data_IF_524356965579
#
_entry.id   IF_524356965579
#
_cell.length_a   1.000
_cell.length_b   1.000
_cell.length_c   1.000
_cell.angle_alpha   90.00
_cell.angle_beta   90.00
_cell.angle_gamma   90.00
#
_symmetry.space_group_name_H-M   'P 1'
#
loop_
_entity.id
_entity.type
_entity.pdbx_description
1 polymer ?
#
# COMPACT_ATOMS: atom_id res chain seq x y z
N UNK A 1 -24.39 -8.22 -1.12
CA UNK A 1 -25.19 -8.03 0.01
C UNK A 1 -25.51 -6.54 -0.64
N UNK A 2 -26.67 -6.73 0.07
CA UNK A 2 -27.48 -4.93 -0.36
C UNK A 2 -26.66 -3.81 0.16
N UNK A 3 -26.45 -2.91 -0.79
CA UNK A 3 -25.58 -2.06 -0.66
C UNK A 3 -23.92 -2.03 -0.95
N UNK A 4 -23.75 -3.14 -2.14
CA UNK A 4 -21.90 -2.93 -1.99
C UNK A 4 -22.15 -1.54 -3.40
N UNK A 5 -21.84 -0.59 -3.10
CA UNK A 5 -21.14 0.29 -4.28
C UNK A 5 -20.09 0.16 -4.10
N UNK A 6 -19.12 -1.25 -5.59
CA UNK A 6 -18.53 -1.30 -6.51
C UNK A 6 -17.90 0.13 -7.04
N UNK A 7 -16.96 0.73 -6.97
CA UNK A 7 -16.32 1.54 -8.29
C UNK A 7 -15.53 1.28 -9.37
N UNK A 8 -15.27 2.11 -10.13
CA UNK A 8 -14.30 1.89 -10.89
C UNK A 8 -13.00 2.86 -10.26
N UNK A 9 -11.51 2.13 -10.53
CA UNK A 9 -10.90 3.67 -10.64
C UNK A 9 -10.32 3.92 -11.56
N UNK A 10 -10.62 5.08 -11.33
CA UNK A 10 -9.50 5.94 -13.07
C UNK A 10 -8.70 6.43 -12.82
N UNK A 11 -8.05 6.29 -13.71
CA UNK A 11 -6.54 7.38 -13.80
C UNK A 11 -6.22 8.49 -14.66
N UNK A 12 -5.60 9.48 -14.72
CA UNK A 12 -5.36 10.15 -15.10
C UNK A 12 -3.84 10.70 -14.65
N UNK A 13 -2.69 10.83 -15.78
CA UNK A 13 -1.27 11.70 -15.14
C UNK A 13 -1.51 13.20 -16.13
N UNK A 14 -1.27 13.98 -14.78
CA UNK A 14 -0.71 15.18 -15.55
C UNK A 14 0.55 15.45 -15.92
N UNK A 15 1.01 15.99 -17.00
CA UNK A 15 2.36 16.47 -17.34
C UNK A 15 2.35 17.88 -16.66
N UNK A 16 2.88 18.24 -15.83
CA UNK A 16 3.07 19.53 -15.06
C UNK A 16 3.92 20.89 -16.07
N UNK A 17 4.73 20.17 -17.06
CA UNK A 17 5.57 20.78 -17.01
C UNK A 17 4.86 21.37 -19.36
N UNK A 18 3.99 20.89 -19.31
CA UNK A 18 3.28 21.20 -20.67
C UNK A 18 1.81 21.43 -20.03
N UNK A 19 1.18 21.19 -19.14
CA UNK A 19 -0.05 21.16 -18.47
C UNK A 19 -1.06 20.07 -19.21
N UNK A 20 -0.63 19.20 -19.89
CA UNK A 20 -1.32 17.93 -20.61
C UNK A 20 -1.89 16.83 -19.53
N UNK A 21 -3.06 16.79 -19.39
CA UNK A 21 -3.17 15.30 -18.64
C UNK A 21 -3.59 14.38 -19.82
N UNK A 22 -2.67 13.34 -19.77
CA UNK A 22 -2.57 11.74 -20.57
C UNK A 22 -3.19 10.70 -19.54
N UNK A 23 -2.38 9.25 -20.54
CA UNK A 23 -2.74 8.26 -19.72
C UNK A 23 -4.61 7.88 -18.81
N UNK A 24 -5.17 8.68 -19.57
CA UNK A 24 -6.43 8.49 -19.21
C UNK A 24 -7.27 6.90 -18.96
N UNK A 25 -7.52 6.22 -18.06
CA UNK A 25 -8.03 4.94 -18.44
C UNK A 25 -8.92 4.54 -16.91
N UNK A 26 -9.39 3.35 -17.33
CA UNK A 26 -10.14 2.54 -15.80
C UNK A 26 -8.70 1.96 -15.76
N UNK A 27 -8.43 1.80 -14.37
CA UNK A 27 -7.33 1.49 -13.73
C UNK A 27 -7.83 0.23 -13.39
N UNK A 28 -8.52 -0.04 -12.53
CA UNK A 28 -9.28 -1.09 -12.49
C UNK A 28 -10.93 -0.69 -11.43
N UNK A 29 -11.75 -1.92 -12.15
CA UNK A 29 -13.05 -2.11 -11.91
C UNK A 29 -13.20 -2.92 -10.65
N UNK A 30 -14.70 -2.87 -9.69
CA UNK A 30 -14.73 -3.44 -8.90
C UNK A 30 -14.25 -3.22 -7.42
N UNK A 31 -13.64 -1.86 -7.53
CA UNK A 31 -12.76 -1.73 -5.99
C UNK A 31 -13.81 -0.88 -5.18
N UNK A 32 -13.52 -1.87 -3.59
CA UNK A 32 -13.82 -1.29 -3.06
C UNK A 32 -13.53 -0.31 -2.33
N UNK A 33 -12.25 0.11 -2.14
CA UNK A 33 -11.58 0.98 -1.72
C UNK A 33 -9.85 1.18 -2.00
N UNK A 34 -9.07 2.35 -1.81
CA UNK A 34 -7.92 2.09 -2.25
C UNK A 34 -6.92 3.04 -0.77
N UNK A 35 -6.10 3.29 -1.21
CA UNK A 35 -5.35 4.49 0.07
C UNK A 35 -5.47 5.66 -0.64
N UNK A 36 -5.75 6.70 -0.03
CA UNK A 36 -6.01 8.02 -0.59
C UNK A 36 -4.64 8.71 -1.31
N UNK A 37 -3.49 7.77 -1.48
CA UNK A 37 -2.72 8.61 -2.25
C UNK A 37 -2.08 7.51 -2.96
N UNK A 38 -1.58 7.47 -4.35
CA UNK A 38 -0.47 6.74 -4.69
C UNK A 38 0.76 7.35 -3.87
N UNK A 39 2.10 6.33 -3.76
CA UNK A 39 3.25 6.65 -3.21
C UNK A 39 4.55 6.31 -4.57
N UNK A 40 5.16 7.42 -4.34
CA UNK A 40 6.74 7.48 -5.53
C UNK A 40 7.58 6.57 -5.22
N UNK A 41 8.39 5.53 -6.36
CA UNK A 41 9.51 5.14 -5.85
C UNK A 41 10.22 5.57 -6.31
N UNK A 42 11.33 6.61 -6.01
CA UNK A 42 12.17 6.52 -6.74
C UNK A 42 13.23 6.03 -7.27
N UNK A 43 13.22 4.33 -6.48
CA UNK A 43 14.46 3.75 -7.13
C UNK A 43 14.09 2.99 -8.21
N UNK A 44 13.11 2.74 -8.48
CA UNK A 44 12.07 1.94 -9.77
C UNK A 44 11.60 3.17 -10.87
N UNK A 45 11.40 4.12 -10.55
CA UNK A 45 10.57 5.31 -11.30
C UNK A 45 9.14 5.00 -11.20
N UNK A 46 8.30 4.37 -10.40
CA UNK A 46 7.00 4.65 -10.69
C UNK A 46 6.10 4.52 -9.53
N UNK A 47 4.92 4.52 -9.51
CA UNK A 47 4.17 4.91 -8.76
C UNK A 47 3.47 3.49 -7.98
N UNK A 48 3.56 3.78 -6.54
CA UNK A 48 2.45 2.43 -6.33
C UNK A 48 0.96 2.99 -6.05
N UNK A 49 0.07 2.01 -6.37
CA UNK A 49 -1.46 2.20 -5.39
C UNK A 49 -1.24 0.69 -4.86
N UNK A 50 -2.11 1.04 -3.65
CA UNK A 50 -2.30 0.00 -3.01
C UNK A 50 -3.99 0.30 -2.50
N UNK A 51 -4.48 -1.10 -2.48
CA UNK A 51 -6.24 -0.80 -1.98
C UNK A 51 -7.39 -2.07 -1.81
N UNK A 52 -7.98 -2.33 -1.64
CA UNK A 52 -8.84 -3.29 -1.68
C UNK A 52 -9.57 -3.91 -2.52
N UNK A 53 -9.75 -5.02 -3.64
CA UNK A 53 -11.04 -5.35 -4.16
C UNK A 53 -11.31 -6.79 -3.86
N UNK A 54 -12.70 -7.05 -3.68
CA UNK A 54 -13.55 -7.92 -3.63
C UNK A 54 -13.07 -9.05 -1.94
N UNK A 55 -12.74 -8.29 -1.59
CA UNK A 55 -12.75 -8.67 -0.01
C UNK A 55 -11.07 -8.56 0.06
N UNK A 56 -9.80 -8.49 -0.79
CA UNK A 56 -8.64 -8.52 -0.66
C UNK A 56 -7.66 -7.68 -1.00
N UNK A 57 -6.62 -7.21 -0.69
CA UNK A 57 -5.73 -6.48 -0.94
C UNK A 57 -5.08 -6.63 -2.23
N UNK A 58 -4.88 -5.59 -2.55
CA UNK A 58 -4.03 -5.88 -4.04
C UNK A 58 -2.91 -4.43 -4.40
N UNK A 59 -1.99 -4.75 -4.84
CA UNK A 59 -1.27 -3.36 -5.13
C UNK A 59 -0.65 -3.26 -6.61
N UNK A 60 -0.23 -2.05 -7.00
CA UNK A 60 -0.08 -1.90 -8.54
C UNK A 60 0.78 -1.06 -8.57
N UNK A 61 2.04 -1.15 -9.64
CA UNK A 61 3.14 -0.12 -10.35
C UNK A 61 2.84 0.35 -11.50
N UNK A 62 2.67 1.78 -11.36
CA UNK A 62 2.40 2.64 -12.41
C UNK A 62 3.18 2.96 -12.89
N UNK A 63 3.45 3.13 -14.26
CA UNK A 63 4.39 4.07 -14.90
C UNK A 63 4.22 5.43 -14.99
N UNK A 64 5.02 6.33 -15.47
CA UNK A 64 4.68 7.68 -15.97
C UNK A 64 3.99 7.89 -17.12
N UNK A 65 3.43 6.90 -17.66
CA UNK A 65 1.93 6.98 -18.89
C UNK A 65 0.93 6.57 -18.15
N UNK A 66 0.31 6.48 -17.16
CA UNK A 66 -0.20 5.50 -16.27
C UNK A 66 -0.64 3.91 -16.38
N UNK A 67 0.24 3.33 -16.78
CA UNK A 67 0.38 1.93 -17.29
C UNK A 67 0.97 1.05 -16.15
N UNK A 68 0.07 0.10 -15.72
CA UNK A 68 0.39 -1.02 -14.72
C UNK A 68 1.67 -1.66 -15.23
N UNK A 69 2.68 -1.85 -14.64
CA UNK A 69 4.05 -2.87 -14.93
C UNK A 69 3.91 -3.44 -14.48
N UNK A 70 3.33 -3.83 -13.11
CA UNK A 70 3.18 -5.06 -12.13
C UNK A 70 2.37 -5.13 -11.16
N UNK A 71 1.41 -6.02 -10.51
CA UNK A 71 0.75 -6.30 -9.70
C UNK A 71 0.78 -7.39 -9.02
N UNK A 72 0.39 -7.15 -8.08
CA UNK A 72 -0.27 -8.07 -6.93
C UNK A 72 -1.48 -7.88 -6.55
N UNK A 73 -2.28 -9.00 -6.89
CA UNK A 73 -3.65 -9.22 -7.05
C UNK A 73 -4.60 -9.73 -5.72
N UNK A 74 -3.79 -10.69 -4.60
CA UNK A 74 -4.14 -10.83 -3.69
C UNK A 74 -3.04 -10.75 -2.33
N UNK A 75 -3.18 -10.26 -1.57
CA UNK A 75 -2.97 -9.77 -0.66
C UNK A 75 -3.85 -9.19 0.68
N UNK A 76 -3.81 -9.37 1.88
CA UNK A 76 -4.51 -9.03 2.94
C UNK A 76 -5.03 -7.16 2.79
N UNK A 77 -5.98 -7.19 3.07
CA UNK A 77 -6.70 -6.41 3.06
C UNK A 77 -6.45 -5.18 2.97
N UNK A 78 -6.22 -3.88 2.20
CA UNK A 78 -5.52 -2.34 2.71
C UNK A 78 -6.25 -1.86 4.23
N UNK A 79 -5.42 -0.73 4.65
CA UNK A 79 -6.10 0.56 5.12
C UNK A 79 -6.78 1.50 4.36
N UNK A 80 -8.07 1.57 4.21
CA UNK A 80 -8.45 2.84 3.47
C UNK A 80 -7.39 4.16 3.97
N UNK A 81 -7.44 4.40 4.65
CA UNK A 81 -6.63 5.53 5.29
C UNK A 81 -5.39 5.98 5.73
N UNK A 82 -4.27 4.84 5.33
CA UNK A 82 -3.04 4.44 5.76
C UNK A 82 -2.18 5.40 4.86
N UNK A 83 -1.26 6.06 4.86
CA UNK A 83 -0.03 6.15 3.76
C UNK A 83 0.58 4.65 3.52
N UNK A 84 1.54 5.24 2.58
CA UNK A 84 2.70 3.84 1.89
C UNK A 84 3.66 4.18 2.29
N UNK A 85 4.93 3.90 3.46
CA UNK A 85 6.20 4.64 3.73
C UNK A 85 7.18 3.68 2.53
N UNK A 86 8.24 4.51 2.20
CA UNK A 86 9.03 3.81 0.85
C UNK A 86 10.57 3.69 1.61
N UNK A 87 11.57 3.05 1.39
CA UNK A 87 12.57 2.72 1.77
C UNK A 87 12.82 2.27 0.85
N UNK A 88 13.87 2.76 -0.32
CA UNK A 88 14.70 2.61 -1.22
C UNK A 88 13.52 2.10 -2.91
N UNK A 89 13.91 0.60 -2.71
CA UNK A 89 12.92 -0.22 -3.61
C UNK A 89 11.59 -1.07 -2.77
N UNK A 90 11.73 -0.69 -1.51
CA UNK A 90 10.77 -1.76 -0.50
C UNK A 90 9.85 -0.05 0.12
N UNK A 91 8.10 -0.95 -0.28
CA UNK A 91 7.16 -0.31 0.03
C UNK A 91 6.67 -1.24 1.53
N UNK A 92 6.07 -0.40 2.14
CA UNK A 92 5.19 -0.36 3.36
C UNK A 92 4.21 -0.09 3.66
N UNK A 93 2.96 -0.93 3.64
CA UNK A 93 1.38 -0.66 3.80
C UNK A 93 1.10 -1.50 5.15
N UNK A 94 0.06 -0.44 5.81
CA UNK A 94 -0.97 -1.42 6.56
C UNK A 94 -1.90 -2.19 5.73
N UNK A 95 -2.17 -2.97 6.69
CA UNK A 95 -3.36 -4.13 6.52
C UNK A 95 -4.13 -4.68 7.62
N UNK A 96 -5.23 -5.10 7.05
CA UNK A 96 -6.04 -4.87 8.50
C UNK A 96 -6.18 -5.58 9.06
N UNK A 97 -5.53 -6.95 9.14
CA UNK A 97 -5.22 -7.77 9.91
C UNK A 97 -4.31 -7.63 10.87
N UNK A 98 -3.79 -6.25 11.42
CA UNK A 98 -2.88 -5.52 12.14
C UNK A 98 -1.44 -5.79 11.75
N UNK A 99 -1.06 -6.33 10.36
CA UNK A 99 0.47 -6.58 10.05
C UNK A 99 0.78 -5.07 9.59
N UNK A 100 1.75 -5.27 9.35
CA UNK A 100 2.36 -4.47 7.69
C UNK A 100 2.89 -5.08 6.87
N UNK A 101 2.67 -5.11 5.88
CA UNK A 101 2.92 -5.89 4.21
C UNK A 101 4.23 -5.18 3.85
N UNK A 102 5.42 -5.66 3.83
CA UNK A 102 6.42 -5.12 3.01
C UNK A 102 6.27 -5.69 1.91
N UNK A 103 5.97 -5.22 0.79
CA UNK A 103 6.50 -4.96 -0.61
C UNK A 103 7.71 -4.72 -1.36
N UNK A 104 8.12 -5.68 -1.91
CA UNK A 104 9.22 -5.37 -3.18
C UNK A 104 8.95 -5.24 -4.36
N UNK A 105 9.51 -3.81 -4.86
CA UNK A 105 9.17 -3.42 -6.34
C UNK A 105 10.62 -3.64 -7.25
N UNK A 106 10.63 -4.01 -8.42
CA UNK A 106 11.13 -3.56 -9.55
C UNK A 106 10.82 -2.65 -10.73
N UNK A 107 11.60 -2.38 -11.47
CA UNK A 107 10.61 -1.71 -12.86
C UNK A 107 9.51 -2.15 -13.20
N UNK A 108 9.54 -3.78 -13.51
CA UNK A 108 8.75 -4.10 -13.84
C UNK A 108 7.96 -5.81 -12.72
N UNK A 109 8.41 -5.44 -11.66
CA UNK A 109 8.07 -6.79 -10.93
C UNK A 109 7.84 -5.97 -9.57
N UNK A 110 7.04 -6.80 -9.08
CA UNK A 110 6.21 -6.62 -7.90
C UNK A 110 5.92 -7.66 -6.83
N UNK A 111 6.59 -7.63 -5.88
CA UNK A 111 5.91 -9.03 -4.87
C UNK A 111 5.54 -8.72 -3.30
N UNK A 112 4.86 -9.44 -3.12
CA UNK A 112 4.67 -9.52 -1.26
C UNK A 112 5.46 -10.28 -0.73
N UNK A 113 7.00 -9.68 -0.25
CA UNK A 113 7.92 -10.18 0.49
C UNK A 113 7.82 -11.09 1.85
N UNK A 114 6.90 -10.04 2.31
CA UNK A 114 6.89 -10.53 3.97
C UNK A 114 6.14 -9.72 4.70
N UNK A 115 5.81 -10.10 6.21
CA UNK A 115 4.83 -9.13 6.84
C UNK A 115 5.32 -9.46 8.28
N UNK A 116 5.07 -7.70 9.16
CA UNK A 116 5.77 -7.49 10.09
C UNK A 116 4.49 -6.88 11.44
N UNK A 117 4.88 -7.22 12.71
CA UNK A 117 3.96 -7.01 13.51
C UNK A 117 4.46 -6.08 14.00
N UNK A 118 4.51 -5.63 15.19
CA UNK A 118 4.60 -4.62 16.31
C UNK A 118 5.63 -4.70 16.87
N UNK A 119 7.07 -4.11 17.10
CA UNK A 119 7.94 -4.46 18.03
C UNK A 119 7.58 -4.89 19.33
N UNK A 120 5.89 -4.78 20.09
CA UNK A 120 5.81 -5.87 20.94
C UNK A 120 4.89 -7.25 20.94
N UNK A 121 4.85 -7.63 19.16
CA UNK A 121 4.54 -8.97 19.11
C UNK A 121 3.28 -8.98 18.81
N UNK A 122 2.20 -7.72 18.81
CA UNK A 122 0.61 -7.78 18.95
C UNK A 122 0.66 -7.14 17.65
N UNK A 123 -0.89 -7.53 17.11
CA UNK A 123 -1.33 -6.77 15.79
C UNK A 123 -1.79 -5.83 15.79
N UNK A 124 -1.49 -4.07 15.41
CA UNK A 124 -1.91 -2.70 15.61
C UNK A 124 -3.50 -2.78 15.35
N UNK A 125 -4.07 -2.06 15.59
CA UNK A 125 -5.32 -1.47 15.45
C UNK A 125 -6.00 -0.58 14.38
N UNK A 126 -5.10 -0.77 13.73
CA UNK A 126 -5.43 0.56 12.34
C UNK A 126 -6.90 0.89 12.38
N UNK A 127 -7.14 1.96 12.29
CA UNK A 127 -8.07 2.98 12.61
C UNK A 127 -7.97 3.62 11.07
N UNK A 128 -9.35 3.58 10.43
CA UNK A 128 -9.28 4.43 9.09
C UNK A 128 -9.74 5.91 8.90
N UNK A 129 -8.81 6.24 9.97
CA UNK A 129 -8.52 8.12 9.98
C UNK A 129 -6.83 8.82 10.13
N UNK A 130 -7.04 7.90 9.28
CA UNK A 130 -5.56 8.43 8.83
C UNK A 130 -3.89 7.86 9.45
N UNK A 131 -3.17 7.48 8.83
CA UNK A 131 -1.75 6.95 9.48
C UNK A 131 -0.47 7.29 8.68
N UNK A 132 0.53 7.29 8.81
CA UNK A 132 1.80 7.51 8.51
C UNK A 132 3.11 6.94 8.54
N UNK A 133 3.46 6.41 8.09
CA UNK A 133 5.17 5.61 8.12
C UNK A 133 6.42 6.14 7.95
N UNK A 134 6.73 6.77 8.93
CA UNK A 134 8.14 6.87 9.16
C UNK A 134 9.40 6.15 8.89
N UNK A 135 9.88 6.07 7.58
CA UNK A 135 11.63 5.23 7.87
C UNK A 135 12.86 6.23 8.71
N UNK A 136 13.31 5.59 9.62
CA UNK A 136 14.38 5.86 10.28
C UNK A 136 15.79 6.16 9.44
N UNK A 137 16.66 6.57 9.45
CA UNK A 137 18.16 6.68 8.93
C UNK A 137 18.75 4.92 9.11
N UNK A 138 18.51 4.27 10.80
CA UNK A 138 18.54 3.05 10.98
C UNK A 138 17.97 1.77 10.65
N UNK A 139 17.01 2.62 9.65
CA UNK A 139 16.24 1.52 9.05
C UNK A 139 14.86 0.92 9.42
N UNK A 140 14.63 1.40 10.89
CA UNK A 140 13.46 1.17 11.38
C UNK A 140 12.34 2.04 11.54
N UNK A 141 11.10 1.02 11.40
CA UNK A 141 10.02 2.44 11.02
C UNK A 141 8.99 2.83 12.32
N UNK A 142 8.96 4.03 12.21
CA UNK A 142 8.12 4.30 13.14
C UNK A 142 6.82 4.37 12.32
N UNK A 143 5.32 3.95 13.08
CA UNK A 143 4.29 4.54 12.44
C UNK A 143 3.18 5.25 13.27
N UNK A 144 2.80 6.41 12.41
CA UNK A 144 2.19 6.95 13.21
C UNK A 144 0.53 7.15 13.17
N UNK A 145 -0.26 6.45 14.03
CA UNK A 145 -1.85 6.09 13.82
C UNK A 145 -2.95 7.39 14.63
N UNK A 146 -3.58 8.06 13.79
CA UNK A 146 -4.79 8.29 14.07
C UNK A 146 -5.79 7.27 15.08
N UNK A 147 -6.50 7.69 16.45
CA UNK A 147 -7.38 6.88 17.20
C UNK A 147 -8.74 7.97 17.89
N UNK A 148 -9.58 7.32 18.17
CA UNK A 148 -10.32 8.15 18.97
C UNK A 148 -10.56 8.83 19.71
N UNK A 149 -9.06 8.22 20.63
CA UNK A 149 -8.14 8.88 21.64
C UNK A 149 -6.76 9.75 21.72
N UNK A 150 -6.42 9.21 20.23
CA UNK A 150 -5.32 10.47 20.09
C UNK A 150 -4.61 9.90 19.14
N UNK A 151 -3.22 10.40 19.28
CA UNK A 151 -2.34 9.47 18.46
C UNK A 151 -1.31 9.09 19.08
N UNK A 152 -1.39 7.45 18.09
CA UNK A 152 -0.94 6.42 18.67
C UNK A 152 0.63 5.99 17.81
N UNK A 153 1.53 5.97 18.56
CA UNK A 153 2.92 5.16 17.91
C UNK A 153 3.45 3.95 17.86
N UNK A 154 3.56 3.29 17.03
CA UNK A 154 3.90 1.80 16.78
C UNK A 154 5.65 2.14 15.94
N UNK A 155 6.25 0.91 16.10
CA UNK A 155 7.75 0.57 15.67
C UNK A 155 7.32 -0.65 14.99
N UNK A 156 7.75 -0.67 13.96
CA UNK A 156 8.29 -1.66 13.15
C UNK A 156 9.79 -2.07 12.87
N UNK A 157 10.74 -3.17 13.13
CA UNK A 157 11.91 -3.82 12.59
C UNK A 157 11.85 -4.31 11.68
N UNK A 158 12.19 -3.89 10.52
CA UNK A 158 12.12 -4.66 9.34
C UNK A 158 13.41 -5.91 9.21
N UNK A 159 13.61 -5.99 10.30
CA UNK A 159 14.85 -7.40 10.75
C UNK A 159 13.97 -8.46 11.12
N UNK A 160 12.71 -7.91 11.68
CA UNK A 160 12.21 -8.57 12.00
C UNK A 160 10.75 -9.53 11.25
N UNK A 161 10.98 -9.28 9.72
CA UNK A 161 9.86 -9.21 8.74
C UNK A 161 9.90 -11.15 8.88
N UNK A 162 8.80 -11.56 8.73
CA UNK A 162 8.33 -12.90 8.40
C UNK A 162 8.12 -12.85 6.63
N UNK A 163 8.67 -14.16 6.26
CA UNK A 163 8.04 -14.00 4.77
C UNK A 163 6.71 -14.51 4.84
N UNK A 164 5.95 -13.83 3.34
CA UNK A 164 4.67 -14.01 3.17
C UNK A 164 4.64 -15.74 3.16
N UNK A 165 3.18 -15.83 3.14
CA UNK A 165 3.08 -17.41 3.10
C UNK A 165 1.50 -17.16 1.80
N UNK A 166 1.41 -18.36 2.02
CA UNK A 166 0.26 -19.24 1.02
C UNK A 166 -0.96 -18.41 1.25
N UNK A 167 -1.31 -18.21 2.91
CA UNK A 167 -2.48 -17.62 2.84
C UNK A 167 -2.66 -16.04 2.39
N UNK A 168 -1.33 -15.33 2.85
CA UNK A 168 -1.02 -13.88 2.38
C UNK A 168 -0.92 -13.79 1.21
N UNK A 169 -1.19 -14.79 0.51
CA UNK A 169 -1.38 -14.89 -1.33
C UNK A 169 -2.46 -15.52 -1.74
N UNK A 170 -3.40 -15.66 -0.91
CA UNK A 170 -4.26 -16.34 -1.46
C UNK A 170 -4.02 -17.75 -2.20
N UNK A 171 -3.30 -18.42 -1.95
CA UNK A 171 -2.78 -19.68 -2.58
C UNK A 171 -2.54 -21.25 -1.94
#
# INVERSE_FOLDING_TARGET
MPGRTDADLKIAVLDPASGRVIGERVLRERLQYYTYSVAWLPSVERFLLVGTAQGHGFAELIDNDGKVRASISCMPASVREAAIAINGRTAYTPAADGRLLQLQAGPDTLTLAGTLMDTAGKPADWRPIGSIGLVRTSGALDWLSLTEQGLEQLRFDPARVQPANAIDQCR
#
